data_IF_173333641926
#
_entry.id   IF_173333641926
#
_cell.length_a   1.000
_cell.length_b   1.000
_cell.length_c   1.000
_cell.angle_alpha   90.00
_cell.angle_beta   90.00
_cell.angle_gamma   90.00
#
_symmetry.space_group_name_H-M   'P 1'
#
loop_
_entity.id
_entity.type
_entity.pdbx_description
1 polymer ?
#
# COMPACT_ATOMS: atom_id res chain seq x y z
N UNK A 1 15.96 17.14 -6.24
CA UNK A 1 15.35 17.53 -7.57
C UNK A 1 14.59 16.71 -7.93
N UNK A 2 15.00 15.36 -8.93
CA UNK A 2 13.59 14.80 -8.90
C UNK A 2 12.17 14.52 -8.34
N UNK A 3 12.47 14.45 -6.82
CA UNK A 3 11.45 14.35 -5.97
C UNK A 3 10.61 15.92 -6.24
N UNK A 4 11.46 16.79 -6.09
CA UNK A 4 10.67 18.35 -5.91
C UNK A 4 10.30 18.73 -7.47
N UNK A 5 10.20 17.73 -8.26
CA UNK A 5 9.72 18.42 -9.58
C UNK A 5 8.07 17.67 -9.89
N UNK A 6 7.93 16.80 -9.21
CA UNK A 6 6.51 16.10 -8.80
C UNK A 6 5.75 16.39 -7.82
N UNK A 7 6.88 16.59 -7.02
CA UNK A 7 5.62 16.51 -4.74
C UNK A 7 6.64 17.96 -4.46
N UNK A 8 5.62 18.54 -3.88
CA UNK A 8 6.57 19.13 -2.27
C UNK A 8 7.23 18.43 -1.74
N UNK A 9 8.10 18.85 -1.32
CA UNK A 9 9.29 17.60 -0.82
C UNK A 9 9.29 17.86 0.71
N UNK A 10 8.64 18.79 0.88
CA UNK A 10 7.62 19.01 2.88
C UNK A 10 6.65 18.65 3.35
N UNK A 11 5.91 17.81 2.23
CA UNK A 11 4.99 16.83 2.22
C UNK A 11 5.19 16.04 2.59
N UNK A 12 4.00 14.57 2.86
CA UNK A 12 4.39 13.11 3.22
C UNK A 12 2.66 12.71 3.36
N UNK A 13 2.34 12.25 2.71
CA UNK A 13 1.00 11.42 2.38
C UNK A 13 1.15 10.22 3.41
N UNK A 14 0.13 10.18 4.26
CA UNK A 14 -0.32 9.79 5.34
C UNK A 14 -1.27 8.51 5.32
N UNK A 15 -1.17 7.53 5.59
CA UNK A 15 -2.38 6.80 5.52
C UNK A 15 -1.87 5.53 6.88
N UNK A 16 -3.20 4.65 6.57
CA UNK A 16 -3.68 4.01 7.79
C UNK A 16 -3.89 2.86 7.28
N UNK A 17 -3.08 1.73 8.12
CA UNK A 17 -3.44 0.14 7.26
C UNK A 17 -4.48 -0.69 8.43
N UNK A 18 -5.49 -0.81 8.62
CA UNK A 18 -6.34 -1.96 9.08
C UNK A 18 -6.02 -3.45 8.45
N UNK A 19 -6.17 -4.14 9.10
CA UNK A 19 -6.08 -5.71 8.90
C UNK A 19 -7.73 -6.40 9.27
N UNK A 20 -8.38 -5.86 8.30
CA UNK A 20 -9.88 -6.17 8.02
C UNK A 20 -10.03 -7.81 8.34
N UNK A 21 -8.84 -8.91 8.45
CA UNK A 21 -9.22 -10.47 8.34
C UNK A 21 -7.76 -10.74 8.40
N UNK A 22 -7.59 -11.52 9.76
CA UNK A 22 -5.97 -11.96 9.93
C UNK A 22 -5.84 -12.96 9.71
N UNK A 23 -5.18 -13.77 9.45
CA UNK A 23 -4.37 -14.70 9.67
C UNK A 23 -4.65 -15.93 8.44
N UNK A 24 -4.65 -17.32 8.73
CA UNK A 24 -5.61 -18.50 8.10
C UNK A 24 -5.20 -18.58 6.40
N UNK A 25 -4.08 -17.90 6.32
CA UNK A 25 -3.60 -17.68 4.38
C UNK A 25 -3.34 -18.89 4.17
N UNK A 26 -3.89 -19.51 2.75
CA UNK A 26 -3.33 -20.86 2.53
C UNK A 26 -2.12 -20.64 1.88
N UNK A 27 -1.21 -19.47 1.52
CA UNK A 27 -0.02 -19.17 0.99
C UNK A 27 1.00 -19.43 1.68
N UNK A 28 2.43 -19.49 1.19
CA UNK A 28 3.45 -20.02 1.90
C UNK A 28 4.44 -18.63 1.96
N UNK A 29 4.17 -17.54 1.34
CA UNK A 29 5.42 -16.48 1.73
C UNK A 29 5.97 -16.77 2.61
N UNK A 30 7.46 -16.61 2.88
CA UNK A 30 8.51 -17.34 3.64
C UNK A 30 8.59 -16.12 4.71
N UNK A 31 8.09 -14.62 4.54
CA UNK A 31 8.27 -13.84 5.72
C UNK A 31 6.72 -13.43 6.75
N UNK A 32 5.57 -13.95 6.03
CA UNK A 32 4.25 -13.95 6.21
C UNK A 32 4.16 -14.63 7.61
N UNK A 33 4.04 -14.09 8.81
CA UNK A 33 3.03 -14.41 9.72
C UNK A 33 1.73 -14.70 9.79
N UNK A 34 0.84 -14.76 8.70
CA UNK A 34 -0.24 -14.59 8.32
C UNK A 34 -0.37 -16.41 7.71
N UNK A 35 0.69 -16.63 7.13
CA UNK A 35 -0.01 -18.21 6.30
C UNK A 35 -0.18 -19.38 7.57
N UNK A 36 -1.17 -19.91 6.89
CA UNK A 36 -1.78 -21.17 8.29
C UNK A 36 -0.62 -22.03 8.76
N UNK A 37 0.31 -22.53 7.56
CA UNK A 37 1.45 -23.47 8.05
C UNK A 37 2.35 -23.29 8.55
N UNK A 38 3.03 -21.87 9.30
CA UNK A 38 3.65 -21.34 10.34
C UNK A 38 3.23 -20.99 11.59
N UNK A 39 4.02 -21.60 12.25
CA UNK A 39 3.36 -21.32 13.87
C UNK A 39 3.99 -20.16 14.47
N UNK A 40 3.28 -19.37 13.90
CA UNK A 40 3.32 -17.41 14.62
C UNK A 40 2.88 -17.23 16.18
N UNK A 41 1.96 -18.18 16.37
CA UNK A 41 1.23 -17.84 17.90
C UNK A 41 -0.35 -16.91 17.51
N UNK A 42 -0.25 -16.51 15.59
CA UNK A 42 -0.88 -15.60 15.23
C UNK A 42 -2.04 -16.29 15.48
N UNK A 43 -3.30 -15.43 15.74
CA UNK A 43 -4.96 -16.33 15.60
C UNK A 43 -5.65 -15.46 14.39
N UNK A 44 -6.22 -16.59 13.84
CA UNK A 44 -7.15 -16.45 12.73
C UNK A 44 -8.58 -15.98 13.48
N UNK A 45 -9.25 -14.57 12.51
CA UNK A 45 -10.41 -14.12 12.83
C UNK A 45 -10.83 -14.15 10.99
N UNK A 46 -11.46 -13.77 11.54
CA UNK A 46 -12.90 -13.75 10.20
C UNK A 46 -12.52 -11.73 9.51
N UNK A 47 -13.82 -12.06 8.77
CA UNK A 47 -13.30 -10.67 8.19
C UNK A 47 -13.81 -9.83 8.99
N UNK A 48 -13.86 -8.60 9.89
CA UNK A 48 -14.55 -7.61 10.20
C UNK A 48 -15.92 -6.92 9.54
N UNK A 49 -16.53 -6.79 10.08
CA UNK A 49 -17.50 -5.86 10.32
C UNK A 49 -17.99 -4.83 9.65
N UNK A 50 -18.93 -4.65 9.03
CA UNK A 50 -18.67 -2.96 7.87
C UNK A 50 -18.62 -1.62 9.14
N UNK A 51 -19.16 -1.79 9.71
CA UNK A 51 -19.41 -0.61 10.83
C UNK A 51 -17.60 -0.39 11.79
N UNK A 52 -17.98 -1.61 12.39
CA UNK A 52 -16.10 -1.72 12.77
C UNK A 52 -15.24 -1.09 12.16
N UNK A 53 -15.41 -1.60 10.96
CA UNK A 53 -14.03 -1.17 9.78
C UNK A 53 -14.24 0.39 9.57
N UNK A 54 -15.51 1.03 9.35
CA UNK A 54 -15.55 2.02 9.89
C UNK A 54 -15.64 3.29 10.76
N UNK A 55 -15.82 2.26 11.57
CA UNK A 55 -15.39 3.40 12.92
C UNK A 55 -13.95 3.65 13.28
N UNK A 56 -13.06 2.58 12.55
CA UNK A 56 -11.66 2.55 12.52
C UNK A 56 -10.83 3.56 11.51
N UNK A 57 -12.03 3.71 10.67
CA UNK A 57 -11.86 4.16 9.56
C UNK A 57 -11.83 6.11 9.69
N UNK A 58 -12.96 6.13 10.50
CA UNK A 58 -12.94 7.95 11.57
C UNK A 58 -11.85 7.99 12.24
N UNK A 59 -11.38 6.92 13.19
CA UNK A 59 -10.08 7.26 14.22
C UNK A 59 -9.18 7.51 13.38
N UNK A 60 -8.50 6.79 12.49
CA UNK A 60 -7.55 7.23 11.19
C UNK A 60 -7.79 8.61 10.81
N UNK A 61 -8.52 8.65 10.33
CA UNK A 61 -8.88 10.49 9.48
C UNK A 61 -8.81 11.32 10.60
N UNK A 62 -9.49 11.31 12.10
CA UNK A 62 -9.40 11.96 13.25
C UNK A 62 -7.89 12.40 13.46
N UNK A 63 -7.09 10.85 13.40
CA UNK A 63 -5.53 11.43 12.91
C UNK A 63 -4.71 11.84 12.10
N UNK A 64 -5.23 12.15 10.70
CA UNK A 64 -4.69 13.02 9.95
C UNK A 64 -4.66 12.54 8.60
N UNK A 65 -4.63 11.08 9.02
CA UNK A 65 -4.63 9.88 7.80
C UNK A 65 -5.99 10.77 6.51
N UNK A 66 -5.01 10.09 5.21
CA UNK A 66 -5.62 10.84 4.18
C UNK A 66 -6.06 9.57 2.72
N UNK A 67 -5.17 8.49 3.26
CA UNK A 67 -5.83 7.34 3.15
C UNK A 67 -6.20 6.22 4.22
N UNK A 68 -7.05 5.40 3.92
CA UNK A 68 -7.55 4.06 5.00
C UNK A 68 -6.83 2.75 3.67
N UNK A 69 -5.92 2.20 4.59
CA UNK A 69 -5.93 0.72 3.77
C UNK A 69 -6.48 -0.62 4.32
N UNK A 70 -6.92 -1.50 4.07
CA UNK A 70 -7.86 -2.96 4.36
C UNK A 70 -7.39 -4.00 3.55
N UNK A 71 -6.57 -4.72 4.46
CA UNK A 71 -5.67 -6.02 4.37
C UNK A 71 -6.04 -7.13 4.85
N UNK A 72 -7.02 -8.00 4.15
CA UNK A 72 -7.09 -9.17 4.46
C UNK A 72 -6.11 -10.40 3.90
N UNK A 73 -5.90 -11.59 5.04
CA UNK A 73 -5.07 -12.44 4.57
C UNK A 73 -5.53 -13.36 3.72
N UNK A 74 -5.55 -13.23 2.35
CA UNK A 74 -6.62 -14.48 1.23
C UNK A 74 -5.45 -14.37 0.46
N UNK A 75 -5.37 -15.59 -0.01
CA UNK A 75 -4.77 -15.77 -1.54
C UNK A 75 -5.60 -15.51 -2.43
N UNK A 76 -7.08 -15.34 -2.59
CA UNK A 76 -7.96 -14.74 -3.23
C UNK A 76 -9.66 -14.62 -2.53
N UNK A 77 -10.15 -13.22 -2.56
CA UNK A 77 -11.17 -13.22 -1.96
C UNK A 77 -12.33 -13.98 -2.76
N UNK A 78 -13.52 -14.70 -1.88
CA UNK A 78 -14.71 -14.91 -2.81
C UNK A 78 -15.82 -13.70 -3.34
N UNK A 79 -16.25 -13.91 -3.73
CA UNK A 79 -17.84 -12.96 -4.42
C UNK A 79 -18.15 -12.67 -3.63
N UNK A 80 -18.81 -13.15 -2.72
CA UNK A 80 -19.56 -12.51 -1.14
C UNK A 80 -18.48 -11.87 -0.24
N UNK A 81 -17.32 -12.02 -0.19
CA UNK A 81 -16.63 -10.99 0.95
C UNK A 81 -15.95 -10.01 -0.01
N UNK A 82 -15.89 -10.24 -1.44
CA UNK A 82 -15.81 -8.63 -1.89
C UNK A 82 -17.11 -7.68 -2.07
N UNK A 83 -18.21 -8.38 -1.98
CA UNK A 83 -19.20 -7.16 -2.13
C UNK A 83 -19.56 -6.80 -0.53
N UNK A 84 -18.99 -7.45 0.65
CA UNK A 84 -18.73 -6.71 1.74
C UNK A 84 -17.35 -5.67 2.15
N UNK A 85 -16.36 -6.13 1.23
CA UNK A 85 -14.95 -5.14 1.11
C UNK A 85 -16.01 -3.58 0.56
N UNK A 86 -16.78 -4.00 -0.73
CA UNK A 86 -17.26 -3.13 -1.47
C UNK A 86 -18.10 -1.65 -0.56
N UNK A 87 -18.81 -2.42 0.15
CA UNK A 87 -19.59 -1.64 1.18
C UNK A 87 -18.51 -0.60 2.19
N UNK A 88 -17.12 -1.63 2.58
CA UNK A 88 -16.27 -1.04 3.41
C UNK A 88 -15.58 0.41 2.70
N UNK A 89 -15.73 -0.16 1.60
CA UNK A 89 -14.78 1.15 0.78
C UNK A 89 -15.89 2.02 0.72
N UNK A 90 -17.31 1.76 -0.05
CA UNK A 90 -18.23 3.15 0.00
C UNK A 90 -18.19 4.11 0.88
N UNK A 91 -18.12 3.59 3.02
CA UNK A 91 -17.94 3.63 3.67
C UNK A 91 -17.10 4.99 3.74
N UNK A 92 -15.69 4.48 3.54
CA UNK A 92 -14.63 5.23 3.76
C UNK A 92 -14.18 6.53 2.70
N UNK A 93 -14.87 5.83 1.76
CA UNK A 93 -14.84 7.29 0.30
C UNK A 93 -15.81 8.44 0.74
N UNK A 94 -17.27 8.02 1.58
CA UNK A 94 -18.06 8.86 2.02
C UNK A 94 -17.49 9.68 3.29
N UNK A 95 -16.39 9.46 4.26
CA UNK A 95 -15.74 10.19 4.98
C UNK A 95 -14.82 10.96 4.47
N UNK A 96 -14.74 11.24 2.61
CA UNK A 96 -13.53 12.01 2.38
C UNK A 96 -12.13 11.45 2.24
N UNK A 97 -11.76 9.99 2.20
CA UNK A 97 -10.47 9.97 2.58
C UNK A 97 -10.56 8.76 1.04
N UNK A 98 -9.35 8.66 0.34
CA UNK A 98 -8.90 8.20 -0.01
C UNK A 98 -8.55 5.86 0.25
N UNK A 99 -9.76 5.64 -0.65
CA UNK A 99 -9.50 3.93 -0.05
C UNK A 99 -8.88 3.14 -0.87
N UNK A 100 -8.12 2.22 -0.38
CA UNK A 100 -7.09 1.25 -0.65
C UNK A 100 -7.06 -0.11 0.39
N UNK A 101 -6.89 -1.36 -1.01
CA UNK A 101 -7.37 -2.77 -0.21
C UNK A 101 -6.45 -3.43 -0.96
N UNK A 102 -6.31 -4.60 -0.10
CA UNK A 102 -4.92 -5.45 -0.14
C UNK A 102 -5.70 -6.83 -0.17
N UNK A 103 -6.07 -7.42 -1.03
CA UNK A 103 -7.27 -8.64 -0.75
C UNK A 103 -6.50 -9.99 -1.34
N UNK A 104 -5.32 -10.02 -1.40
CA UNK A 104 -4.68 -11.40 -2.31
C UNK A 104 -4.89 -10.81 -4.10
N UNK A 105 -5.37 -11.87 -4.89
CA UNK A 105 -5.64 -12.09 -6.03
C UNK A 105 -7.17 -11.36 -6.38
N UNK A 106 -7.25 -10.87 -7.70
CA UNK A 106 -8.32 -10.60 -7.44
C UNK A 106 -8.45 -11.03 -9.16
N UNK A 107 -9.55 -11.32 -10.04
CA UNK A 107 -10.48 -11.78 -11.31
C UNK A 107 -11.06 -10.34 -11.76
N UNK A 108 -10.91 -10.22 -13.24
CA UNK A 108 -11.56 -8.82 -13.45
C UNK A 108 -12.97 -8.56 -13.03
N UNK A 109 -13.68 -9.17 -12.74
CA UNK A 109 -14.98 -8.95 -11.67
C UNK A 109 -14.71 -8.72 -10.71
N UNK A 110 -14.03 -8.85 -9.71
CA UNK A 110 -14.01 -8.66 -8.40
C UNK A 110 -13.49 -6.88 -8.45
N UNK A 111 -11.94 -6.81 -9.49
CA UNK A 111 -11.79 -5.30 -9.95
C UNK A 111 -12.75 -4.77 -9.67
N UNK A 112 -13.42 -5.05 -10.82
CA UNK A 112 -14.37 -3.82 -11.59
C UNK A 112 -15.54 -3.73 -10.20
N UNK A 113 -15.62 -4.58 -8.91
CA UNK A 113 -16.57 -4.64 -8.12
C UNK A 113 -16.15 -3.73 -7.64
N UNK A 114 -14.61 -3.67 -6.95
CA UNK A 114 -14.38 -2.48 -6.23
C UNK A 114 -14.33 -1.28 -7.08
N UNK A 115 -13.86 -1.23 -8.24
CA UNK A 115 -14.11 0.20 -8.96
C UNK A 115 -15.41 0.98 -8.84
N UNK A 116 -16.33 0.02 -8.71
CA UNK A 116 -17.25 0.53 -8.57
C UNK A 116 -17.90 1.48 -7.96
N UNK A 117 -17.44 0.69 -6.04
CA UNK A 117 -17.90 0.92 -4.78
C UNK A 117 -16.79 2.32 -4.70
N UNK A 118 -16.04 2.64 -5.57
CA UNK A 118 -14.92 4.09 -5.70
C UNK A 118 -13.50 3.92 -5.15
N UNK A 119 -13.18 2.42 -5.18
CA UNK A 119 -11.72 2.02 -4.48
C UNK A 119 -10.69 2.99 -5.62
N UNK A 120 -10.29 3.32 -4.98
CA UNK A 120 -8.69 4.19 -5.55
C UNK A 120 -7.76 3.72 -5.99
N UNK A 121 -6.88 2.94 -4.63
CA UNK A 121 -5.73 1.79 -5.05
C UNK A 121 -6.36 0.28 -4.74
N UNK A 122 -5.43 0.25 -5.44
CA UNK A 122 -5.15 -2.02 -5.47
C UNK A 122 -3.83 -2.33 -4.71
N UNK A 123 -3.73 -2.61 -3.54
CA UNK A 123 -1.97 -3.12 -3.29
C UNK A 123 -1.69 -4.50 -3.60
N UNK A 124 -1.10 -4.66 -4.43
CA UNK A 124 -0.71 -5.94 -4.73
C UNK A 124 1.10 -6.28 -4.84
N UNK A 125 1.70 -6.30 -4.15
CA UNK A 125 3.20 -6.15 -3.95
C UNK A 125 3.69 -7.31 -4.78
N UNK A 126 4.95 -7.35 -5.66
CA UNK A 126 5.43 -8.05 -6.38
C UNK A 126 6.50 -8.70 -5.34
N UNK A 127 6.66 -8.55 -4.39
CA UNK A 127 7.14 -8.59 -3.09
C UNK A 127 8.95 -8.57 -3.05
N UNK A 128 9.29 -9.30 -4.64
CA UNK A 128 10.87 -9.20 -4.42
C UNK A 128 11.06 -9.58 -6.03
N UNK A 129 12.14 -9.47 -6.55
CA UNK A 129 12.61 -9.56 -7.72
C UNK A 129 12.07 -11.14 -8.59
N UNK A 130 11.95 -11.12 -9.87
CA UNK A 130 11.48 -12.69 -10.74
C UNK A 130 12.76 -13.68 -10.49
N UNK A 131 13.80 -13.35 -10.36
CA UNK A 131 14.82 -14.39 -10.08
C UNK A 131 14.94 -15.45 -9.28
N UNK A 132 14.53 -14.63 -7.96
CA UNK A 132 14.37 -14.59 -6.32
C UNK A 132 13.10 -15.34 -5.62
N UNK A 133 11.48 -14.74 -6.39
CA UNK A 133 10.19 -15.13 -6.47
C UNK A 133 9.92 -16.57 -5.68
N UNK A 134 10.35 -17.39 -6.47
CA UNK A 134 10.44 -18.74 -6.34
C UNK A 134 10.77 -19.85 -5.07
N UNK A 135 11.75 -18.67 -4.29
CA UNK A 135 12.56 -18.59 -3.15
C UNK A 135 11.79 -18.60 -1.87
N UNK A 136 10.80 -17.25 -2.24
CA UNK A 136 10.19 -16.63 -1.17
C UNK A 136 8.82 -17.76 -1.05
N UNK A 137 8.19 -17.81 -2.30
CA UNK A 137 6.69 -17.75 -2.62
C UNK A 137 6.72 -19.08 -3.41
N UNK A 138 6.10 -20.34 -3.32
CA UNK A 138 6.43 -21.66 -3.80
C UNK A 138 4.51 -21.85 -4.49
N UNK A 139 3.44 -21.43 -3.26
CA UNK A 139 2.36 -21.73 -4.00
C UNK A 139 1.62 -20.77 -5.16
N UNK A 140 2.49 -19.98 -5.66
CA UNK A 140 1.90 -18.94 -6.24
C UNK A 140 3.06 -18.54 -7.10
N UNK A 141 3.14 -18.56 -8.37
CA UNK A 141 4.29 -18.11 -9.18
C UNK A 141 4.26 -16.66 -9.77
N UNK A 142 5.21 -16.22 -10.33
CA UNK A 142 4.90 -14.59 -10.13
C UNK A 142 4.39 -14.10 -11.29
N UNK A 143 3.75 -14.38 -12.26
CA UNK A 143 3.13 -13.84 -13.52
C UNK A 143 1.88 -13.92 -12.46
N UNK A 144 1.18 -14.63 -11.38
CA UNK A 144 0.12 -14.78 -10.86
C UNK A 144 -0.28 -13.17 -10.45
N UNK A 145 1.17 -12.58 -9.91
CA UNK A 145 0.87 -11.02 -9.73
C UNK A 145 1.24 -10.19 -10.49
N UNK A 146 1.71 -10.24 -11.77
CA UNK A 146 1.42 -9.45 -13.18
C UNK A 146 -0.11 -9.77 -13.23
N UNK A 147 -0.37 -10.49 -13.33
CA UNK A 147 -1.91 -10.61 -14.10
C UNK A 147 -2.95 -9.76 -13.35
N UNK A 148 -2.88 -10.26 -12.00
CA UNK A 148 -3.78 -9.69 -10.95
C UNK A 148 -3.58 -7.56 -10.67
N UNK A 149 -2.39 -7.23 -10.86
CA UNK A 149 -2.31 -6.12 -11.51
C UNK A 149 -2.72 -5.35 -12.92
N UNK A 150 -2.52 -6.15 -13.63
CA UNK A 150 -3.16 -6.39 -15.23
C UNK A 150 -4.97 -6.17 -14.80
N UNK A 151 -5.40 -6.79 -14.30
CA UNK A 151 -6.51 -7.01 -13.84
C UNK A 151 -7.48 -5.06 -13.17
N UNK A 152 -6.44 -5.19 -12.16
CA UNK A 152 -6.76 -3.95 -11.77
C UNK A 152 -6.61 -2.36 -12.13
N UNK A 153 -5.26 -2.58 -13.44
CA UNK A 153 -5.09 -1.30 -14.04
C UNK A 153 -6.64 -1.40 -14.96
N UNK A 154 -7.07 -2.67 -15.89
CA UNK A 154 -8.01 -2.31 -17.00
C UNK A 154 -9.53 -2.08 -16.40
N UNK A 155 -9.58 -2.43 -14.96
CA UNK A 155 -10.72 -1.92 -13.56
C UNK A 155 -10.36 -0.51 -13.88
N UNK A 156 -9.47 0.04 -14.14
CA UNK A 156 -9.41 1.88 -13.91
C UNK A 156 -8.65 2.22 -12.17
N UNK A 157 -8.29 1.23 -11.96
CA UNK A 157 -8.06 1.48 -10.13
C UNK A 157 -6.57 1.73 -10.35
N UNK A 158 -6.00 2.76 -9.45
CA UNK A 158 -4.63 2.68 -9.47
C UNK A 158 -4.03 1.70 -9.21
N UNK A 159 -3.31 1.66 -9.18
CA UNK A 159 -1.89 0.35 -8.33
C UNK A 159 -0.95 0.66 -6.95
N UNK A 160 -1.00 -0.10 -6.47
CA UNK A 160 0.07 0.61 -5.18
C UNK A 160 0.77 -1.17 -5.05
N UNK A 161 1.90 -0.75 -5.75
CA UNK A 161 2.74 -1.78 -6.03
C UNK A 161 4.59 -1.49 -5.33
N UNK A 162 4.89 -2.65 -4.71
CA UNK A 162 6.02 -2.63 -4.30
C UNK A 162 7.17 -3.84 -4.15
N UNK A 163 7.62 -3.97 -2.73
CA UNK A 163 8.62 -5.02 -2.24
C UNK A 163 9.00 -5.09 -0.80
N UNK A 164 9.84 -6.40 -0.53
CA UNK A 164 10.25 -6.34 0.56
C UNK A 164 12.05 -6.77 0.32
N UNK A 165 12.68 -5.47 1.26
CA UNK A 165 13.93 -5.76 1.34
C UNK A 165 14.69 -6.71 2.63
N UNK A 166 15.87 -7.51 2.71
CA UNK A 166 16.50 -7.73 3.50
C UNK A 166 16.06 -9.02 3.26
N UNK A 167 15.37 -9.72 2.70
CA UNK A 167 15.23 -10.98 2.33
C UNK A 167 16.51 -11.88 2.34
N UNK A 168 17.42 -11.70 2.21
CA UNK A 168 18.67 -12.15 1.89
C UNK A 168 18.76 -12.15 0.53
N UNK A 169 18.09 -11.20 -0.65
CA UNK A 169 18.42 -10.91 -2.18
C UNK A 169 19.53 -10.17 -2.07
N UNK A 170 20.09 -10.48 -3.35
CA UNK A 170 21.88 -9.61 -3.43
C UNK A 170 20.78 -8.31 -4.23
N UNK A 171 21.56 -6.89 -4.54
CA UNK A 171 21.56 -5.98 -4.93
C UNK A 171 21.07 -5.97 -6.26
N UNK A 172 21.47 -7.02 -7.29
CA UNK A 172 21.13 -7.52 -8.56
C UNK A 172 19.52 -7.73 -8.21
N UNK A 173 19.20 -8.13 -7.76
CA UNK A 173 17.74 -8.69 -7.51
C UNK A 173 16.95 -7.93 -6.97
N UNK A 174 17.12 -6.62 -5.75
CA UNK A 174 16.48 -6.06 -5.63
C UNK A 174 16.79 -4.66 -6.81
N UNK A 175 17.85 -4.98 -8.08
CA UNK A 175 17.39 -3.77 -8.77
C UNK A 175 16.34 -4.65 -9.88
N UNK A 176 16.51 -5.94 -10.25
CA UNK A 176 14.90 -6.34 -10.99
C UNK A 176 13.88 -6.05 -10.48
N UNK A 177 14.08 -6.24 -9.16
CA UNK A 177 12.44 -5.63 -8.68
C UNK A 177 11.89 -4.44 -8.89
N UNK A 178 12.89 -3.39 -9.05
CA UNK A 178 12.40 -1.65 -9.25
C UNK A 178 12.51 -1.85 -10.42
N UNK A 179 13.01 -2.43 -11.97
CA UNK A 179 13.31 -2.51 -12.91
C UNK A 179 12.00 -2.94 -13.21
N UNK A 180 11.55 -4.06 -13.14
CA UNK A 180 10.08 -4.80 -13.16
C UNK A 180 8.66 -3.81 -12.64
N UNK A 181 8.66 -2.97 -11.98
CA UNK A 181 8.16 -1.92 -11.19
C UNK A 181 7.96 -1.05 -12.30
N UNK A 182 9.22 -0.08 -12.37
CA UNK A 182 9.59 0.91 -13.64
C UNK A 182 8.91 0.33 -14.68
N UNK A 183 9.00 -0.89 -15.35
CA UNK A 183 8.77 -1.31 -16.64
C UNK A 183 7.24 -1.43 -16.64
N UNK A 184 6.31 -1.71 -15.82
CA UNK A 184 4.73 -2.37 -16.18
C UNK A 184 4.51 -1.08 -17.19
N UNK A 185 3.25 -1.41 -17.52
CA UNK A 185 2.70 -0.06 -18.95
C UNK A 185 2.08 0.97 -18.08
N UNK A 186 2.26 1.11 -16.90
CA UNK A 186 2.33 2.39 -16.25
C UNK A 186 2.28 2.16 -14.70
N UNK A 187 3.56 3.19 -14.37
CA UNK A 187 4.33 3.31 -12.77
C UNK A 187 2.56 2.89 -11.97
N UNK A 188 3.44 2.22 -10.93
CA UNK A 188 2.05 2.53 -9.84
C UNK A 188 2.24 3.33 -9.31
N UNK A 189 1.12 4.36 -9.12
CA UNK A 189 0.69 5.57 -8.28
C UNK A 189 0.87 5.21 -6.33
N UNK A 190 1.14 3.87 -6.20
CA UNK A 190 2.31 3.90 -4.33
C UNK A 190 3.23 2.86 -5.08
N UNK A 191 4.22 2.94 -4.47
CA UNK A 191 5.53 1.96 -4.43
C UNK A 191 5.64 2.22 -2.84
N UNK A 192 5.58 1.19 -2.30
CA UNK A 192 5.73 0.82 -0.72
C UNK A 192 7.00 -0.32 -0.98
N UNK A 193 8.05 0.30 0.04
CA UNK A 193 9.22 -0.55 -0.05
C UNK A 193 9.22 -0.72 1.53
N UNK A 194 9.14 -2.30 1.80
CA UNK A 194 9.18 -2.30 3.28
C UNK A 194 10.79 -3.35 3.61
N UNK A 195 11.05 -2.95 4.50
CA UNK A 195 12.33 -3.83 5.65
C UNK A 195 11.51 -4.90 6.23
N UNK A 196 12.40 -5.95 5.61
CA UNK A 196 11.95 -7.39 6.59
C UNK A 196 12.02 -7.09 7.80
N UNK A 197 10.44 -7.21 8.24
CA UNK A 197 10.37 -7.86 9.68
C UNK A 197 10.23 -8.99 9.78
N UNK A 198 10.97 -9.42 11.13
CA UNK A 198 11.35 -11.11 11.51
C UNK A 198 10.69 -11.10 11.95
N UNK A 199 9.87 -12.49 12.13
CA UNK A 199 8.44 -13.05 13.04
C UNK A 199 9.06 -14.39 13.43
N UNK A 200 9.06 -14.47 14.34
CA UNK A 200 9.58 -16.19 14.91
C UNK A 200 8.54 -16.94 14.12
N UNK A 201 8.77 -18.14 13.88
CA UNK A 201 7.79 -19.00 13.38
C UNK A 201 7.70 -19.31 11.73
N UNK A 202 8.46 -18.10 11.39
CA UNK A 202 8.41 -17.89 9.83
C UNK A 202 9.58 -18.02 9.39
N UNK A 203 9.59 -18.87 7.89
CA UNK A 203 11.41 -19.45 7.64
C UNK A 203 12.33 -17.80 7.52
N UNK A 204 12.21 -17.01 6.80
CA UNK A 204 13.19 -15.91 7.19
C UNK A 204 13.42 -15.19 8.65
N UNK A 205 12.89 -15.64 9.60
CA UNK A 205 13.02 -15.53 11.13
C UNK A 205 14.81 -15.83 11.47
N UNK A 206 15.44 -14.90 11.73
CA UNK A 206 16.98 -15.25 11.47
C UNK A 206 17.92 -14.80 10.54
N UNK A 207 17.43 -14.02 9.68
CA UNK A 207 18.11 -14.24 7.96
C UNK A 207 18.91 -12.63 8.68
N UNK A 208 20.15 -12.30 7.74
CA UNK A 208 20.83 -11.26 7.91
C UNK A 208 20.13 -9.90 7.90
N UNK A 209 20.35 -8.79 9.08
CA UNK A 209 19.91 -7.54 8.25
C UNK A 209 20.16 -7.20 7.24
N UNK A 210 19.48 -6.31 6.67
CA UNK A 210 19.83 -4.87 5.32
C UNK A 210 20.75 -4.53 6.33
N UNK A 211 21.91 -3.68 5.21
CA UNK A 211 22.41 -2.56 5.62
C UNK A 211 21.56 -1.52 5.35
N UNK A 212 21.77 -0.05 6.38
CA UNK A 212 20.56 0.49 6.36
C UNK A 212 21.19 1.71 5.34
N UNK A 213 22.31 1.58 4.51
CA UNK A 213 22.43 2.14 3.07
C UNK A 213 21.92 1.57 2.00
N UNK A 214 22.07 0.39 2.07
CA UNK A 214 21.44 -0.38 0.88
C UNK A 214 19.94 -0.02 1.16
N UNK A 215 19.23 -0.06 2.14
CA UNK A 215 17.91 0.38 1.98
C UNK A 215 17.56 1.63 1.86
N UNK A 216 18.37 2.73 2.15
CA UNK A 216 18.08 3.88 1.29
C UNK A 216 18.43 4.53 -0.09
N UNK A 217 19.26 3.22 -0.34
CA UNK A 217 20.11 3.29 -2.00
C UNK A 217 18.33 2.81 -3.13
N UNK A 218 18.28 1.79 -2.35
CA UNK A 218 16.74 1.39 -3.03
C UNK A 218 15.53 1.86 -2.72
N UNK A 219 15.24 2.81 -2.05
CA UNK A 219 14.64 4.03 -1.60
C UNK A 219 14.69 5.36 -3.02
N UNK A 220 16.06 5.76 -2.84
CA UNK A 220 16.81 6.88 -3.69
C UNK A 220 16.43 6.06 -5.16
N UNK A 221 16.90 4.67 -5.60
CA UNK A 221 16.38 4.35 -7.23
C UNK A 221 15.01 4.12 -7.42
N UNK A 222 14.07 3.94 -6.17
CA UNK A 222 12.70 3.72 -6.90
C UNK A 222 12.16 5.08 -6.96
N UNK A 223 12.77 6.22 -6.62
CA UNK A 223 12.39 7.71 -6.67
C UNK A 223 13.11 8.10 -8.27
N UNK A 224 13.81 7.72 -8.64
CA UNK A 224 14.93 7.96 -9.68
C UNK A 224 14.08 7.22 -11.03
N UNK A 225 13.64 6.19 -10.80
CA UNK A 225 12.73 4.99 -12.02
C UNK A 225 11.23 5.52 -11.73
N UNK A 226 10.76 5.95 -10.91
CA UNK A 226 9.17 6.19 -10.95
C UNK A 226 8.88 7.56 -10.05
N UNK A 227 9.47 8.69 -10.83
CA UNK A 227 9.52 10.13 -10.30
C UNK A 227 8.19 10.51 -9.68
N UNK A 228 7.02 10.17 -10.41
CA UNK A 228 5.79 10.56 -10.24
C UNK A 228 4.92 9.61 -9.01
N UNK A 229 5.79 8.59 -8.49
CA UNK A 229 5.09 7.79 -7.82
C UNK A 229 5.19 8.07 -6.50
N UNK A 230 4.08 7.97 -5.51
CA UNK A 230 4.49 8.18 -4.33
C UNK A 230 5.22 6.91 -3.55
N UNK A 231 5.92 7.00 -3.28
CA UNK A 231 7.44 6.17 -2.49
C UNK A 231 7.18 5.82 -0.95
N UNK A 232 6.76 5.03 -0.46
CA UNK A 232 6.36 4.47 0.79
C UNK A 232 7.41 4.05 1.78
N UNK A 233 7.71 4.75 3.12
CA UNK A 233 8.21 3.76 3.54
C UNK A 233 7.27 2.98 4.36
N UNK A 234 7.17 1.92 4.66
CA UNK A 234 6.31 1.04 4.87
C UNK A 234 6.55 -0.11 6.05
N UNK A 235 6.84 -1.12 6.04
CA UNK A 235 7.06 -2.14 7.02
C UNK A 235 8.70 -1.94 7.65
N UNK A 236 8.65 -2.55 8.87
CA UNK A 236 10.45 -2.06 9.32
C UNK A 236 10.60 -1.00 10.14
N UNK A 237 9.40 0.28 10.13
CA UNK A 237 9.78 1.83 10.63
C UNK A 237 10.45 1.49 12.14
N UNK A 238 9.38 0.54 12.76
CA UNK A 238 9.78 0.91 14.41
C UNK A 238 11.30 -0.20 14.64
N UNK A 239 12.12 -0.66 13.70
CA UNK A 239 13.59 -0.74 13.94
C UNK A 239 14.58 -0.01 13.34
N UNK A 240 14.00 0.88 12.78
CA UNK A 240 14.65 2.28 12.09
C UNK A 240 15.17 3.15 13.09
N UNK A 241 15.86 4.07 13.00
CA UNK A 241 16.45 5.19 13.89
C UNK A 241 16.12 6.21 12.97
N UNK A 242 15.60 7.77 13.94
CA UNK A 242 15.30 8.80 13.46
C UNK A 242 15.93 9.45 12.47
N UNK A 243 17.21 9.11 12.50
CA UNK A 243 18.35 9.68 11.03
C UNK A 243 18.52 8.77 10.09
N UNK A 244 17.76 7.35 10.03
CA UNK A 244 17.71 6.08 8.98
C UNK A 244 17.20 7.07 7.98
N UNK A 245 15.20 6.86 8.73
CA UNK A 245 14.18 7.36 8.33
C UNK A 245 14.17 8.75 7.90
N UNK A 246 15.04 9.62 8.41
CA UNK A 246 15.28 11.06 7.61
C UNK A 246 15.97 11.16 6.42
N UNK A 247 17.33 10.06 6.65
CA UNK A 247 17.96 9.84 5.07
C UNK A 247 16.96 9.29 3.88
N UNK A 248 15.73 8.54 4.16
CA UNK A 248 14.59 7.87 3.52
C UNK A 248 14.12 9.36 2.75
N UNK A 249 13.25 9.82 3.70
CA UNK A 249 12.84 10.91 3.02
C UNK A 249 13.59 11.58 2.31
N UNK A 250 15.38 12.24 2.61
CA UNK A 250 15.81 12.58 1.65
C UNK A 250 15.91 12.11 0.47
N UNK A 251 16.46 10.78 0.62
CA UNK A 251 16.40 9.40 -0.55
C UNK A 251 14.91 9.86 -1.51
N UNK A 252 13.74 10.35 -1.22
CA UNK A 252 12.57 10.12 -1.88
C UNK A 252 11.52 9.72 -1.86
N UNK A 253 11.87 9.21 -0.14
CA UNK A 253 10.46 8.94 0.41
C UNK A 253 9.78 9.93 0.66
N UNK A 254 8.23 9.61 0.20
CA UNK A 254 7.10 10.96 0.47
C UNK A 254 5.67 10.31 1.29
N UNK A 255 6.01 9.15 1.05
CA UNK A 255 4.64 8.37 2.63
C UNK A 255 4.89 7.73 3.71
N UNK A 256 4.07 7.70 4.24
CA UNK A 256 3.97 6.24 5.71
C UNK A 256 2.86 6.29 5.76
N UNK A 257 2.98 4.77 6.56
CA UNK A 257 1.71 4.67 7.65
C UNK A 257 1.49 4.84 9.03
N UNK A 258 0.61 5.77 9.11
CA UNK A 258 0.03 6.00 10.55
C UNK A 258 -0.05 4.55 11.77
N UNK A 259 -0.27 4.75 12.77
CA UNK A 259 -0.51 3.54 13.87
C UNK A 259 0.28 2.65 14.11
N UNK A 260 0.43 2.25 15.35
CA UNK A 260 1.09 1.38 15.76
C UNK A 260 1.30 -0.42 14.94
N UNK A 261 0.25 -0.17 14.59
CA UNK A 261 0.61 -1.28 14.03
C UNK A 261 0.39 -1.41 12.11
N UNK A 262 1.28 -2.53 12.14
CA UNK A 262 0.95 -2.91 10.69
C UNK A 262 1.05 -4.16 10.01
N UNK A 263 -0.28 -4.51 9.34
CA UNK A 263 -1.39 -6.33 9.70
C UNK A 263 -0.63 -6.54 11.28
N UNK A 264 0.45 -7.15 11.33
CA UNK A 264 0.63 -7.98 12.48
C UNK A 264 1.34 -7.45 12.96
N UNK A 265 2.39 -6.94 12.48
CA UNK A 265 4.15 -6.37 12.60
C UNK A 265 3.81 -4.99 13.59
N UNK A 266 4.89 -4.38 14.74
CA UNK A 266 4.96 -3.42 14.92
C UNK A 266 5.40 -2.20 13.99
N UNK A 267 4.66 -0.80 14.44
CA UNK A 267 4.88 0.28 13.83
C UNK A 267 4.87 1.80 14.69
N UNK A 268 5.78 2.71 14.37
CA UNK A 268 5.90 3.76 14.80
C UNK A 268 4.42 4.26 15.34
N UNK A 269 4.36 4.74 16.46
CA UNK A 269 2.92 5.35 17.19
C UNK A 269 2.77 6.67 15.88
N UNK A 270 1.42 7.23 16.33
CA UNK A 270 0.83 8.68 15.60
C UNK A 270 2.20 10.10 16.53
N UNK A 271 2.21 10.14 17.57
CA UNK A 271 2.79 10.93 18.26
C UNK A 271 4.83 10.92 17.91
N UNK A 272 4.92 9.80 18.16
CA UNK A 272 6.51 9.81 17.63
C UNK A 272 6.37 10.16 16.04
N UNK A 273 5.65 10.00 15.13
CA UNK A 273 5.58 10.09 13.53
C UNK A 273 5.61 11.68 13.85
N UNK A 274 4.50 12.20 14.76
CA UNK A 274 4.29 14.07 14.08
C UNK A 274 5.40 14.61 15.15
N UNK A 275 6.34 13.51 15.94
CA UNK A 275 7.54 14.54 16.41
C UNK A 275 8.74 14.45 15.59
N UNK A 276 8.76 13.35 14.68
CA UNK A 276 10.03 13.35 13.48
C UNK A 276 9.30 14.33 12.71
N UNK A 277 8.30 14.44 12.11
CA UNK A 277 7.99 15.09 11.24
C UNK A 277 8.18 17.22 11.76
N UNK A 278 7.69 17.51 12.96
CA UNK A 278 8.38 18.31 13.63
C UNK A 278 9.80 18.52 13.43
N UNK A 279 10.64 18.17 13.81
CA UNK A 279 11.78 17.75 13.66
C UNK A 279 12.72 17.97 12.28
N UNK A 280 12.16 17.51 11.45
CA UNK A 280 12.49 17.62 10.15
C UNK A 280 11.32 18.98 8.91
N UNK A 281 11.19 19.29 9.74
CA UNK A 281 10.32 20.64 9.12
C UNK A 281 9.26 20.35 8.04
N UNK A 282 9.02 18.77 8.17
CA UNK A 282 7.84 18.54 7.21
C UNK A 282 6.31 18.07 7.40
N UNK A 283 5.51 18.05 7.03
CA UNK A 283 4.07 18.00 7.33
C UNK A 283 3.05 16.68 6.37
N UNK A 284 1.88 16.49 7.13
CA UNK A 284 1.05 15.99 6.32
C UNK A 284 0.63 16.50 4.60
N UNK A 285 0.37 15.45 3.74
CA UNK A 285 0.60 15.81 2.67
C UNK A 285 -1.43 16.15 2.92
N UNK A 286 -2.39 17.34 2.39
CA UNK A 286 -3.68 17.29 2.81
C UNK A 286 -4.44 16.38 1.31
N UNK A 287 -5.87 16.18 1.48
CA UNK A 287 -6.57 15.49 0.65
C UNK A 287 -7.07 16.19 0.05
N UNK A 288 -6.16 15.55 -1.50
CA UNK A 288 -6.66 16.01 -3.01
C UNK A 288 -7.55 15.55 -3.26
N UNK A 289 -9.14 15.71 -3.12
CA UNK A 289 -10.40 15.82 -3.31
C UNK A 289 -10.36 15.48 -4.75
N UNK A 290 -10.67 15.12 -5.72
CA UNK A 290 -10.76 15.54 -7.27
C UNK A 290 -12.35 15.81 -7.35
N UNK A 291 -12.46 17.25 -6.80
CA UNK A 291 -13.70 17.57 -7.19
C UNK A 291 -14.63 16.76 -8.47
N UNK A 292 -14.87 15.95 -8.21
CA UNK A 292 -16.37 15.80 -9.67
C UNK A 292 -17.02 17.14 -10.02
N UNK A 293 -16.11 17.57 -11.00
CA UNK A 293 -17.39 19.03 -11.62
C UNK A 293 -18.44 18.42 -12.36
N UNK A 294 -19.03 18.74 -11.23
CA UNK A 294 -21.04 18.63 -12.47
C UNK A 294 -21.66 19.36 -12.90
N UNK A 295 -20.62 19.14 -14.45
CA UNK A 295 -21.06 19.93 -15.41
C UNK A 295 -22.73 19.51 -15.46
N UNK A 296 -23.45 20.90 -14.91
CA UNK A 296 -24.73 21.08 -14.81
C UNK A 296 -24.53 21.70 -16.28
N UNK A 297 -25.05 20.96 -17.44
CA UNK A 297 -25.99 21.54 -18.73
C UNK A 297 -27.01 22.73 -18.45
N UNK A 298 -26.53 23.88 -18.55
CA UNK A 298 -27.25 24.88 -19.02
C UNK A 298 -28.21 24.76 -19.97
N UNK A 299 -29.93 24.01 -19.66
CA UNK A 299 -30.51 24.31 -20.89
C UNK A 299 -30.32 25.88 -21.10
N UNK A 300 -29.86 26.45 -22.33
CA UNK A 300 -30.14 27.19 -22.96
C UNK A 300 -31.67 26.99 -23.48
N UNK A 301 -32.40 27.63 -22.88
CA UNK A 301 -33.80 27.88 -23.32
C UNK A 301 -33.91 29.07 -24.51
N UNK A 302 -34.01 29.14 -25.25
CA UNK A 302 -34.24 29.36 -27.28
C UNK A 302 -35.82 30.28 -26.61
N UNK A 303 -35.62 31.76 -26.63
CA UNK A 303 -36.77 32.25 -26.91
C UNK A 303 -36.73 33.59 -28.20
N UNK A 304 -36.98 32.46 -29.06
CA UNK A 304 -37.17 33.63 -29.89
C UNK A 304 -38.74 33.92 -30.51
N UNK A 305 -38.83 34.87 -29.73
CA UNK A 305 -40.67 35.27 -30.06
C UNK A 305 -40.66 36.59 -31.01
N UNK A 306 -41.11 35.98 -31.84
CA UNK A 306 -41.46 37.34 -32.95
C UNK A 306 -42.25 38.69 -32.71
N UNK A 307 -41.59 39.21 -33.09
CA UNK A 307 -43.24 40.74 -34.37
C UNK A 307 -41.99 41.12 -34.63
#
# INVERSE_FOLDING_TARGET
SIHREAFNPNQVQVSTLLTNKTGGCPEDCAYCPQAARYNTGLKAHKLMEVDEVLAKAAQAKAAGATRFCMGAAWRSPKDRDVAKVAAMVEGVRAMGMEACATLGMLNPEQAKTLKSAGLDYYNHNLDTGPDEYADIIKTRDYQARLDTLQHVREAGLKTCCGGIVGMGESREQRAALLQTLANLPEHPGSVPINRLVQVEGTPLHGTTLLDPFEFVRTIATARILMPASVVRLSAGRAEMSEELQSLCFLAGANSIFYGEKLLTTGNPDVEADQALFAKLGIEGMPVLIESKTVHADVLQEDRSCAA
#
